data_IF_887791374582
#
_entry.id   IF_887791374582
#
_cell.length_a   1.000
_cell.length_b   1.000
_cell.length_c   1.000
_cell.angle_alpha   90.00
_cell.angle_beta   90.00
_cell.angle_gamma   90.00
#
_symmetry.space_group_name_H-M   'P 1'
#
loop_
_entity.id
_entity.type
_entity.pdbx_description
1 polymer ?
#
# COMPACT_ATOMS: atom_id res chain seq x y z
N UNK A 1 -4.82 -3.31 16.97
CA UNK A 1 -4.33 -5.17 16.38
C UNK A 1 -3.55 -4.87 16.24
N UNK A 2 -2.69 -6.38 16.99
CA UNK A 2 -1.09 -6.59 16.73
C UNK A 2 -0.81 -7.08 15.42
N UNK A 3 0.20 -6.45 14.65
CA UNK A 3 0.64 -6.63 13.51
C UNK A 3 2.11 -7.84 13.49
N UNK A 4 1.61 -8.83 12.84
CA UNK A 4 2.80 -9.94 12.99
C UNK A 4 3.91 -10.23 11.65
N UNK A 5 5.05 -9.78 11.93
CA UNK A 5 5.86 -10.04 10.60
C UNK A 5 6.47 -11.21 10.88
N UNK A 6 5.94 -12.60 9.84
CA UNK A 6 6.44 -13.70 9.49
C UNK A 6 7.85 -13.72 8.84
N UNK A 7 8.97 -14.67 9.18
CA UNK A 7 9.82 -14.74 8.88
C UNK A 7 9.97 -15.88 8.79
N UNK A 8 10.28 -16.58 7.59
CA UNK A 8 10.14 -18.44 7.53
C UNK A 8 11.10 -18.96 6.07
N UNK A 9 12.01 -20.26 6.22
CA UNK A 9 12.93 -20.51 5.77
C UNK A 9 12.10 -20.59 4.08
N UNK A 10 12.46 -20.38 2.66
CA UNK A 10 12.05 -20.61 1.75
C UNK A 10 13.37 -21.14 0.53
N UNK A 11 12.91 -22.29 0.64
CA UNK A 11 14.19 -23.03 -0.88
C UNK A 11 15.71 -22.43 -0.34
N UNK A 12 16.37 -21.79 -0.74
CA UNK A 12 17.96 -20.91 -0.30
C UNK A 12 17.88 -20.09 0.38
N UNK A 13 16.53 -19.31 0.41
CA UNK A 13 16.53 -17.76 1.04
C UNK A 13 15.40 -17.65 2.21
N UNK A 14 14.93 -16.76 2.14
CA UNK A 14 13.94 -16.50 3.09
C UNK A 14 12.85 -15.52 2.53
N UNK A 15 11.45 -15.77 2.77
CA UNK A 15 10.03 -15.17 3.16
C UNK A 15 10.07 -14.73 4.08
N UNK A 16 9.72 -13.05 4.30
CA UNK A 16 9.04 -12.31 5.17
C UNK A 16 8.10 -12.41 4.56
N UNK A 17 6.98 -12.40 5.77
CA UNK A 17 5.40 -11.57 5.26
C UNK A 17 5.00 -10.59 6.48
N UNK A 18 3.99 -10.02 6.04
CA UNK A 18 2.81 -9.83 6.89
C UNK A 18 1.57 -10.78 7.45
N UNK A 19 1.02 -10.94 8.93
CA UNK A 19 0.32 -11.84 8.70
C UNK A 19 -0.96 -11.46 8.36
N UNK A 20 -2.10 -11.96 7.91
CA UNK A 20 -3.20 -11.25 7.37
C UNK A 20 -3.28 -10.50 6.28
N UNK A 21 -1.66 -10.55 5.27
CA UNK A 21 -2.22 -9.37 4.46
C UNK A 21 -1.09 -10.14 3.39
N UNK A 22 -2.26 -10.53 1.98
CA UNK A 22 -2.09 -11.55 0.65
C UNK A 22 -0.48 -10.98 0.09
N UNK A 23 -0.56 -9.85 -0.15
CA UNK A 23 0.03 -8.83 -0.93
C UNK A 23 1.32 -8.22 -0.08
N UNK A 24 1.53 -8.33 1.08
CA UNK A 24 2.70 -7.62 1.79
C UNK A 24 4.05 -9.37 2.20
N UNK A 25 4.50 -9.29 1.42
CA UNK A 25 5.42 -10.23 1.63
C UNK A 25 6.91 -9.79 0.32
N UNK A 26 8.11 -10.35 0.70
CA UNK A 26 9.26 -10.65 -0.03
C UNK A 26 10.33 -11.39 0.41
N UNK A 27 11.06 -11.68 -0.69
CA UNK A 27 11.94 -13.11 -0.38
C UNK A 27 13.44 -12.28 -0.79
N UNK A 28 14.61 -12.75 0.20
CA UNK A 28 15.90 -12.70 -0.59
C UNK A 28 16.80 -13.46 0.52
N UNK A 29 17.94 -13.53 0.14
CA UNK A 29 18.96 -14.88 0.36
C UNK A 29 19.15 -14.78 2.01
N UNK A 30 18.96 -13.76 2.43
CA UNK A 30 19.18 -13.62 4.18
C UNK A 30 18.06 -13.53 4.53
N UNK A 31 17.99 -13.28 5.95
CA UNK A 31 17.19 -12.66 6.98
C UNK A 31 16.95 -11.41 7.04
N UNK A 32 18.20 -10.63 7.05
CA UNK A 32 17.86 -9.27 7.61
C UNK A 32 17.87 -8.94 5.88
N UNK A 33 17.93 -8.98 4.86
CA UNK A 33 17.63 -8.99 3.47
C UNK A 33 16.06 -9.05 2.94
N UNK A 34 15.31 -9.74 3.41
CA UNK A 34 14.06 -10.37 3.28
C UNK A 34 13.16 -9.14 4.02
N UNK A 35 13.57 -9.17 5.27
CA UNK A 35 12.88 -7.70 6.16
C UNK A 35 13.06 -6.73 5.52
N UNK A 36 14.61 -5.98 5.36
CA UNK A 36 14.68 -4.71 4.35
C UNK A 36 13.69 -4.56 3.24
N UNK A 37 13.50 -5.87 2.92
CA UNK A 37 12.56 -6.16 1.25
C UNK A 37 11.17 -5.83 1.33
N UNK A 38 11.04 -7.04 2.50
CA UNK A 38 9.89 -6.43 2.78
C UNK A 38 9.12 -4.69 3.16
N UNK A 39 9.87 -4.43 4.03
CA UNK A 39 9.96 -2.88 4.36
C UNK A 39 10.06 -2.22 2.65
N UNK A 40 10.18 -2.04 2.05
CA UNK A 40 10.42 -1.48 0.60
C UNK A 40 9.01 -1.70 0.13
N UNK A 41 8.38 -3.00 -0.12
CA UNK A 41 7.09 -3.69 -0.45
C UNK A 41 6.33 -2.54 0.55
N UNK A 42 6.31 -2.52 1.69
CA UNK A 42 5.08 -1.64 2.48
C UNK A 42 5.35 -0.43 2.10
N UNK A 43 6.87 0.54 2.54
CA UNK A 43 6.76 1.70 1.56
C UNK A 43 6.24 1.86 0.27
N UNK A 44 6.47 1.17 -0.33
CA UNK A 44 5.51 0.96 -1.91
C UNK A 44 4.24 0.97 -2.24
N UNK A 45 3.55 0.31 -1.32
CA UNK A 45 2.05 0.31 -1.10
C UNK A 45 1.55 1.27 -0.61
N UNK A 46 2.31 2.26 0.64
CA UNK A 46 1.93 2.80 1.18
C UNK A 46 1.55 4.23 0.28
N UNK A 47 2.64 4.45 -0.40
CA UNK A 47 2.87 5.78 -1.48
C UNK A 47 1.74 5.30 -2.58
N UNK A 48 1.49 4.28 -3.21
CA UNK A 48 0.51 3.74 -3.97
C UNK A 48 -0.71 4.55 -3.51
N UNK A 49 -0.82 4.02 -2.09
CA UNK A 49 -2.59 4.71 -1.32
C UNK A 49 -2.13 5.97 -1.18
N UNK A 50 -1.32 6.72 -0.94
CA UNK A 50 -1.45 8.38 -1.58
C UNK A 50 -2.07 8.42 -2.52
N UNK A 51 -1.16 8.35 -3.18
CA UNK A 51 -1.81 8.65 -4.83
C UNK A 51 -2.90 8.44 -5.14
N UNK A 52 -3.48 7.25 -4.40
CA UNK A 52 -5.41 7.29 -5.00
C UNK A 52 -5.95 8.20 -4.48
N UNK A 53 -5.44 8.45 -2.88
CA UNK A 53 -6.37 9.24 -2.50
C UNK A 53 -6.13 10.96 -2.68
N UNK A 54 -5.17 10.97 -3.17
CA UNK A 54 -4.87 12.53 -4.17
C UNK A 54 -5.62 12.76 -5.05
N UNK A 55 -5.93 11.40 -6.09
CA UNK A 55 -6.33 11.65 -7.12
C UNK A 55 -8.09 11.44 -7.05
N UNK A 56 -8.42 10.70 -5.81
CA UNK A 56 -10.24 10.66 -5.28
C UNK A 56 -10.14 12.15 -5.14
N UNK A 57 -9.25 12.98 -4.26
CA UNK A 57 -9.20 13.92 -3.93
C UNK A 57 -9.08 15.29 -4.98
N UNK A 58 -8.76 15.30 -6.51
CA UNK A 58 -9.21 15.94 -6.91
C UNK A 58 -10.44 15.94 -7.92
N UNK A 59 -10.72 14.58 -7.79
CA UNK A 59 -12.11 14.26 -8.79
C UNK A 59 -13.44 14.47 -7.47
N UNK A 60 -13.31 14.65 -6.56
CA UNK A 60 -14.39 15.29 -5.84
C UNK A 60 -14.55 16.39 -6.06
N UNK A 61 -13.45 17.24 -5.86
CA UNK A 61 -13.25 18.75 -5.86
C UNK A 61 -13.79 19.22 -7.62
N UNK A 62 -13.41 18.28 -8.14
CA UNK A 62 -13.98 18.43 -9.81
C UNK A 62 -15.71 17.78 -10.31
N UNK A 63 -15.86 17.79 -9.41
CA UNK A 63 -17.37 16.76 -8.75
C UNK A 63 -18.66 17.89 -8.24
N UNK A 64 -17.66 18.66 -7.14
CA UNK A 64 -18.10 19.64 -6.37
C UNK A 64 -18.22 20.97 -7.05
N UNK A 65 -17.06 21.45 -7.86
CA UNK A 65 -17.12 22.18 -9.00
C UNK A 65 -18.99 22.14 -9.68
N UNK A 66 -19.08 20.57 -10.07
CA UNK A 66 -20.00 20.50 -11.14
C UNK A 66 -21.57 20.39 -10.55
N UNK A 67 -21.63 20.16 -9.48
CA UNK A 67 -22.55 20.37 -8.74
C UNK A 67 -23.03 21.77 -8.61
N UNK A 68 -22.06 22.69 -8.06
CA UNK A 68 -22.19 24.07 -7.73
C UNK A 68 -22.76 24.74 -9.22
N UNK A 69 -22.37 24.30 -10.23
CA UNK A 69 -23.20 24.71 -11.93
C UNK A 69 -24.29 24.79 -11.65
N UNK A 70 -24.70 23.44 -11.31
CA UNK A 70 -26.38 23.17 -12.03
C UNK A 70 -27.40 23.67 -10.52
N UNK A 71 -26.93 23.99 -9.36
CA UNK A 71 -27.12 24.90 -8.14
C UNK A 71 -27.60 26.36 -8.41
N UNK A 72 -26.82 26.72 -9.57
CA UNK A 72 -26.68 28.19 -10.17
C UNK A 72 -27.96 28.18 -11.05
N UNK A 73 -28.25 27.77 -11.66
CA UNK A 73 -28.78 27.15 -13.03
C UNK A 73 -30.40 27.17 -12.72
N UNK A 74 -31.07 27.65 -11.77
CA UNK A 74 -32.29 27.10 -11.00
C UNK A 74 -33.01 29.06 -10.51
#
# INVERSE_FOLDING_TARGET
MKINVVLEKDGDGYLARVEGHRNLFAFAYTEKDAVIELKNVVEMVMDYHLEQANDERIIRNELATTVEKYAIQV
#
